data_IF_129040822849
#
_entry.id   IF_129040822849
#
_cell.length_a   1.000
_cell.length_b   1.000
_cell.length_c   1.000
_cell.angle_alpha   90.00
_cell.angle_beta   90.00
_cell.angle_gamma   90.00
#
_symmetry.space_group_name_H-M   'P 1'
#
loop_
_entity.id
_entity.type
_entity.pdbx_description
1 polymer ?
#
# COMPACT_ATOMS: atom_id res chain seq x y z
N UNK A 1 59.55 48.73 -41.20
CA UNK A 1 58.39 48.75 -42.44
C UNK A 1 57.85 49.66 -42.80
N UNK A 2 58.21 50.58 -43.67
CA UNK A 2 58.07 51.97 -44.27
C UNK A 2 56.12 51.62 -44.61
N UNK A 3 55.24 52.35 -43.64
CA UNK A 3 53.50 52.39 -44.07
C UNK A 3 53.75 53.19 -45.37
N UNK A 4 54.14 52.59 -46.73
CA UNK A 4 54.29 53.71 -47.96
C UNK A 4 52.82 53.87 -48.42
N UNK A 5 51.73 52.98 -48.42
CA UNK A 5 50.23 53.04 -48.06
C UNK A 5 50.13 54.38 -47.69
N UNK A 6 50.64 54.83 -46.58
CA UNK A 6 50.31 56.16 -45.89
C UNK A 6 50.74 57.42 -47.01
N UNK A 7 51.50 57.38 -47.92
CA UNK A 7 51.92 58.31 -49.04
C UNK A 7 50.95 58.90 -49.98
N UNK A 8 50.20 58.02 -50.78
CA UNK A 8 49.01 58.43 -51.89
C UNK A 8 47.87 59.05 -50.95
N UNK A 9 47.76 58.98 -49.43
CA UNK A 9 46.04 59.25 -48.86
C UNK A 9 46.97 60.82 -48.28
N UNK A 10 47.84 60.98 -47.45
CA UNK A 10 48.27 62.14 -47.03
C UNK A 10 49.31 63.13 -48.16
N UNK A 11 50.07 62.63 -49.46
CA UNK A 11 50.04 63.96 -50.13
C UNK A 11 51.32 64.61 -49.53
N UNK A 12 51.33 65.73 -50.11
CA UNK A 12 52.70 66.82 -49.32
C UNK A 12 52.51 66.63 -47.62
N UNK A 13 51.47 65.77 -47.40
CA UNK A 13 51.43 65.91 -45.38
C UNK A 13 52.04 65.43 -45.30
N UNK A 14 52.61 63.92 -46.18
CA UNK A 14 53.54 63.43 -45.35
C UNK A 14 54.76 63.38 -44.71
N UNK A 15 54.75 63.15 -43.15
CA UNK A 15 56.11 63.62 -42.74
C UNK A 15 56.42 61.82 -41.97
N UNK A 16 57.64 61.82 -41.63
CA UNK A 16 58.07 60.92 -40.88
C UNK A 16 57.58 61.03 -39.70
N UNK A 17 57.24 62.20 -39.05
CA UNK A 17 56.65 62.05 -37.36
C UNK A 17 54.92 61.13 -38.01
N UNK A 18 54.31 61.59 -38.61
CA UNK A 18 52.88 61.26 -38.67
C UNK A 18 52.74 59.64 -39.14
N UNK A 19 53.78 59.01 -39.94
CA UNK A 19 54.49 57.84 -40.01
C UNK A 19 54.42 56.91 -38.70
N UNK A 20 55.64 57.82 -37.51
CA UNK A 20 56.01 57.09 -36.60
C UNK A 20 54.71 57.32 -35.51
N UNK A 21 53.96 58.12 -35.81
CA UNK A 21 52.92 58.55 -34.67
C UNK A 21 51.82 57.57 -35.04
N UNK A 22 51.15 56.82 -36.08
CA UNK A 22 50.57 56.08 -36.74
C UNK A 22 50.93 54.74 -36.60
N UNK A 23 52.31 54.63 -36.69
CA UNK A 23 52.28 53.29 -36.52
C UNK A 23 52.53 52.77 -34.89
N UNK A 24 52.94 53.63 -34.17
CA UNK A 24 52.33 53.76 -32.47
C UNK A 24 51.29 53.17 -32.49
N UNK A 25 50.37 54.26 -32.96
CA UNK A 25 48.69 53.65 -32.81
C UNK A 25 48.21 52.83 -32.79
N UNK A 26 48.98 52.11 -34.13
CA UNK A 26 48.13 50.53 -35.16
C UNK A 26 48.88 49.81 -33.93
N UNK A 27 50.35 49.72 -33.97
CA UNK A 27 50.48 49.06 -32.75
C UNK A 27 49.95 48.80 -31.04
N UNK A 28 49.63 49.90 -30.92
CA UNK A 28 48.58 49.79 -29.58
C UNK A 28 47.30 49.69 -29.78
N UNK A 29 46.50 49.72 -30.80
CA UNK A 29 45.34 48.77 -30.64
C UNK A 29 44.91 47.80 -31.83
N UNK A 30 45.87 47.30 -32.61
CA UNK A 30 45.87 46.34 -33.70
C UNK A 30 46.49 44.92 -32.49
N UNK A 31 45.49 44.13 -32.24
CA UNK A 31 45.72 42.76 -31.40
C UNK A 31 45.74 41.84 -32.41
N UNK A 32 46.74 41.25 -32.52
CA UNK A 32 47.93 40.48 -33.54
C UNK A 32 47.38 39.47 -33.84
N UNK A 33 47.21 39.34 -35.50
CA UNK A 33 46.31 38.08 -35.70
C UNK A 33 46.21 36.76 -34.52
N UNK A 34 46.88 36.26 -34.54
CA UNK A 34 47.43 35.30 -33.41
C UNK A 34 46.72 35.68 -32.32
N UNK A 35 46.50 36.71 -31.33
CA UNK A 35 46.05 36.88 -30.42
C UNK A 35 44.25 37.31 -30.84
N UNK A 36 44.18 37.37 -31.78
CA UNK A 36 43.14 37.76 -32.29
C UNK A 36 42.01 35.96 -32.50
N UNK A 37 42.98 35.42 -32.73
CA UNK A 37 42.83 33.81 -33.13
C UNK A 37 42.50 33.06 -31.95
N UNK A 38 43.53 33.76 -30.80
CA UNK A 38 43.36 32.97 -29.68
C UNK A 38 42.06 33.35 -28.60
N UNK A 39 42.01 34.91 -29.07
CA UNK A 39 40.59 35.21 -28.41
C UNK A 39 39.23 34.35 -28.99
N UNK A 40 39.38 34.42 -30.20
CA UNK A 40 38.18 33.88 -31.22
C UNK A 40 38.30 32.13 -30.72
N UNK A 41 39.08 31.30 -30.53
CA UNK A 41 39.26 30.04 -29.83
C UNK A 41 38.85 29.73 -28.60
N UNK A 42 39.41 30.86 -27.74
CA UNK A 42 39.42 30.81 -26.42
C UNK A 42 37.42 31.30 -26.14
N UNK A 43 36.58 31.98 -26.80
CA UNK A 43 35.54 32.75 -26.92
C UNK A 43 34.70 31.34 -27.53
N UNK A 44 35.21 30.69 -28.32
CA UNK A 44 34.37 29.45 -28.52
C UNK A 44 34.31 28.41 -27.93
N UNK A 45 35.08 28.18 -26.86
CA UNK A 45 35.42 27.12 -26.15
C UNK A 45 34.60 27.53 -24.63
N UNK A 46 34.52 28.93 -24.66
CA UNK A 46 33.89 29.22 -23.32
C UNK A 46 32.63 29.35 -23.70
N UNK A 47 31.84 29.78 -24.88
CA UNK A 47 30.49 29.72 -25.43
C UNK A 47 30.09 28.04 -25.28
N UNK A 48 31.02 26.57 -25.70
CA UNK A 48 30.56 25.65 -25.83
C UNK A 48 30.54 25.61 -24.33
N UNK A 49 31.35 25.73 -23.34
CA UNK A 49 31.18 25.44 -21.77
C UNK A 49 30.21 26.23 -21.25
N UNK A 50 29.66 27.23 -21.79
CA UNK A 50 28.16 27.77 -21.49
C UNK A 50 26.93 26.83 -21.64
N UNK A 51 27.07 26.48 -23.13
CA UNK A 51 26.06 25.74 -23.55
C UNK A 51 25.97 24.53 -22.71
N UNK A 52 27.12 23.70 -22.98
CA UNK A 52 26.79 22.57 -22.00
C UNK A 52 26.50 22.47 -20.16
N UNK A 53 27.14 23.95 -19.61
CA UNK A 53 26.52 24.24 -18.32
C UNK A 53 25.09 24.51 -18.13
N UNK A 54 24.78 25.14 -19.10
CA UNK A 54 22.99 25.30 -19.02
C UNK A 54 22.27 24.13 -19.69
N UNK A 55 22.76 23.48 -20.48
CA UNK A 55 22.22 22.06 -20.67
C UNK A 55 22.00 20.98 -19.25
N UNK A 56 23.29 21.10 -18.65
CA UNK A 56 23.40 20.14 -17.24
C UNK A 56 22.52 21.16 -16.42
N UNK A 57 22.69 22.65 -16.42
CA UNK A 57 21.60 23.00 -15.37
C UNK A 57 19.95 23.01 -16.08
N UNK A 58 19.37 23.01 -16.98
CA UNK A 58 18.36 22.54 -17.71
C UNK A 58 17.86 20.94 -17.07
N UNK A 59 18.94 20.01 -17.48
CA UNK A 59 19.00 18.34 -16.88
C UNK A 59 18.65 18.17 -15.38
N UNK A 60 19.44 19.22 -14.73
CA UNK A 60 19.07 18.76 -13.19
C UNK A 60 18.06 19.42 -12.82
N UNK A 61 17.86 20.49 -13.24
CA UNK A 61 15.87 21.29 -13.16
C UNK A 61 15.21 20.24 -13.55
N UNK A 62 15.58 19.64 -15.14
CA UNK A 62 14.42 18.43 -15.13
C UNK A 62 14.07 16.91 -14.08
N UNK A 63 15.49 17.11 -13.28
CA UNK A 63 15.66 16.18 -12.46
C UNK A 63 15.35 16.18 -11.42
N UNK A 64 15.26 17.93 -10.91
CA UNK A 64 14.37 18.78 -9.95
C UNK A 64 12.59 18.48 -10.06
N UNK A 65 12.14 18.61 -11.25
CA UNK A 65 10.52 17.85 -11.23
C UNK A 65 10.68 16.44 -11.07
N UNK A 66 11.31 15.31 -11.19
CA UNK A 66 11.06 14.15 -10.75
C UNK A 66 11.56 14.03 -8.96
N UNK A 67 12.37 14.57 -8.65
CA UNK A 67 12.67 14.66 -7.07
C UNK A 67 11.30 15.53 -6.49
N UNK A 68 10.32 16.36 -7.17
CA UNK A 68 9.14 16.85 -6.54
C UNK A 68 8.09 15.60 -7.17
N UNK A 69 8.19 14.97 -7.66
CA UNK A 69 7.31 13.39 -8.13
C UNK A 69 7.71 12.09 -6.73
N UNK A 70 9.04 12.13 -6.41
CA UNK A 70 9.10 11.31 -5.58
C UNK A 70 9.26 11.19 -4.50
N UNK A 71 8.95 13.13 -4.24
CA UNK A 71 8.60 13.54 -2.54
C UNK A 71 6.71 13.49 -2.70
N UNK A 72 6.64 13.40 -3.60
CA UNK A 72 4.84 13.22 -3.92
C UNK A 72 4.31 12.09 -3.79
N UNK A 73 5.11 11.06 -4.01
CA UNK A 73 5.63 9.52 -4.35
C UNK A 73 5.69 8.90 -2.39
N UNK A 74 6.42 9.16 -1.62
CA UNK A 74 7.26 9.82 -0.88
C UNK A 74 6.00 9.82 0.64
N UNK A 75 5.70 10.69 -0.09
CA UNK A 75 4.26 11.99 0.91
C UNK A 75 2.96 10.68 0.68
N UNK A 76 2.75 10.41 -0.94
CA UNK A 76 1.80 9.76 -0.51
C UNK A 76 1.89 7.88 0.00
N UNK A 77 3.06 7.74 0.45
CA UNK A 77 3.16 6.49 0.52
C UNK A 77 3.42 6.50 1.88
N UNK A 78 4.05 7.63 2.68
CA UNK A 78 4.14 7.85 3.82
C UNK A 78 2.38 8.16 4.69
N UNK A 79 1.70 8.44 3.78
CA UNK A 79 0.76 9.01 3.69
C UNK A 79 -0.41 7.95 4.15
N UNK A 80 -0.53 6.51 3.25
CA UNK A 80 -0.49 5.00 3.00
C UNK A 80 -0.19 4.45 3.99
N UNK A 81 0.93 4.77 4.63
CA UNK A 81 1.62 4.01 5.69
C UNK A 81 0.83 4.33 6.97
N UNK A 82 0.71 5.54 7.37
CA UNK A 82 -0.02 5.93 9.02
C UNK A 82 -1.22 5.61 8.68
N UNK A 83 -1.76 5.94 7.15
CA UNK A 83 -3.42 5.29 7.27
C UNK A 83 -3.43 3.58 7.61
N UNK A 84 -2.36 3.10 6.95
CA UNK A 84 -2.56 1.95 6.99
C UNK A 84 -1.98 1.21 8.38
N UNK A 85 -1.09 1.88 9.20
CA UNK A 85 -0.76 1.34 10.40
C UNK A 85 -2.26 1.76 11.67
N UNK A 86 -2.87 3.09 11.29
CA UNK A 86 -4.31 3.56 11.89
C UNK A 86 -5.45 2.46 11.79
N UNK A 87 -5.47 1.86 10.66
CA UNK A 87 -6.44 0.77 10.15
C UNK A 87 -6.20 -0.51 10.87
N UNK A 88 -4.74 -0.67 10.45
CA UNK A 88 -4.56 -2.52 11.29
C UNK A 88 -4.58 -2.22 12.34
N UNK A 89 -4.30 -0.97 13.31
CA UNK A 89 -4.65 -0.90 14.79
C UNK A 89 -5.62 -0.95 15.29
N UNK A 90 -6.83 -0.31 14.27
CA UNK A 90 -8.23 -0.07 14.76
C UNK A 90 -8.99 -1.82 14.36
N UNK A 91 -8.82 -2.26 13.10
CA UNK A 91 -8.64 -3.88 12.62
C UNK A 91 -8.02 -4.61 13.68
N UNK A 92 -7.06 -4.35 14.47
CA UNK A 92 -6.57 -5.01 15.25
C UNK A 92 -7.29 -5.32 16.92
N UNK A 93 -8.03 -3.93 16.69
CA UNK A 93 -9.00 -4.41 18.25
C UNK A 93 -10.24 -4.43 17.90
N UNK A 94 -10.16 -3.91 16.72
CA UNK A 94 -12.08 -5.56 16.48
C UNK A 94 -12.09 -6.65 16.48
N UNK A 95 -10.26 -7.45 15.83
CA UNK A 95 -10.29 -8.20 15.40
C UNK A 95 -10.18 -9.40 17.35
N UNK A 96 -9.55 -8.39 18.04
CA UNK A 96 -9.42 -9.05 19.44
C UNK A 96 -10.74 -9.21 20.23
N UNK A 97 -11.16 -7.91 19.87
CA UNK A 97 -12.25 -7.84 20.36
C UNK A 97 -13.56 -8.75 19.88
N UNK A 98 -13.94 -8.69 18.75
CA UNK A 98 -14.53 -10.07 17.87
C UNK A 98 -14.11 -11.55 18.61
N UNK A 99 -12.60 -11.68 18.17
CA UNK A 99 -12.32 -12.72 19.09
C UNK A 99 -12.84 -13.55 20.29
N UNK A 100 -12.44 -12.31 21.33
CA UNK A 100 -13.40 -12.11 22.41
C UNK A 100 -14.53 -12.96 22.52
N UNK A 101 -15.36 -11.86 21.88
CA UNK A 101 -16.88 -12.13 21.85
C UNK A 101 -17.65 -13.56 21.34
N UNK A 102 -16.64 -13.94 19.91
CA UNK A 102 -16.88 -15.21 19.51
C UNK A 102 -16.73 -16.49 20.64
N UNK A 103 -15.41 -15.87 21.08
CA UNK A 103 -15.41 -17.23 22.09
C UNK A 103 -16.05 -17.61 23.45
N UNK A 104 -16.26 -16.15 23.60
CA UNK A 104 -17.46 -15.89 24.64
C UNK A 104 -18.89 -16.65 24.24
N UNK A 105 -19.55 -16.44 22.99
CA UNK A 105 -20.57 -16.55 22.13
C UNK A 105 -20.24 -18.84 22.33
N UNK A 106 -19.26 -19.10 21.86
CA UNK A 106 -19.17 -20.53 21.98
C UNK A 106 -18.93 -21.33 23.55
N UNK A 107 -18.53 -20.05 24.44
CA UNK A 107 -18.68 -21.01 25.97
C UNK A 107 -20.26 -20.83 26.98
N UNK A 108 -20.87 -20.13 25.99
CA UNK A 108 -21.75 -20.15 26.15
C UNK A 108 -23.66 -20.64 25.21
N UNK A 109 -22.89 -21.48 24.35
CA UNK A 109 -23.53 -22.33 23.79
C UNK A 109 -24.61 -21.44 22.46
N UNK A 110 -23.79 -20.29 21.82
CA UNK A 110 -24.94 -19.61 21.21
C UNK A 110 -24.62 -20.40 19.24
N UNK A 111 -25.88 -20.04 18.90
CA UNK A 111 -25.74 -20.89 18.11
C UNK A 111 -25.28 -19.91 16.37
N UNK A 112 -25.04 -19.10 16.96
CA UNK A 112 -24.52 -17.75 15.87
C UNK A 112 -23.82 -16.78 16.28
N UNK A 113 -22.50 -16.52 15.94
CA UNK A 113 -21.91 -15.19 17.03
C UNK A 113 -22.61 -13.85 16.23
N UNK A 114 -23.06 -13.80 14.90
CA UNK A 114 -23.41 -12.66 14.47
C UNK A 114 -24.87 -12.71 14.84
N UNK A 115 -25.66 -13.47 14.74
CA UNK A 115 -27.00 -13.65 15.74
C UNK A 115 -26.67 -12.61 16.85
N UNK A 116 -26.21 -13.82 17.73
CA UNK A 116 -26.02 -13.11 19.17
C UNK A 116 -25.27 -11.44 19.66
N UNK A 117 -24.32 -11.21 18.43
CA UNK A 117 -23.53 -9.96 18.13
C UNK A 117 -25.18 -8.67 18.01
N UNK A 118 -26.05 -9.71 16.81
CA UNK A 118 -27.38 -8.32 16.81
C UNK A 118 -28.15 -8.67 17.69
N UNK A 119 -28.68 -9.52 18.04
CA UNK A 119 -28.92 -9.18 19.49
C UNK A 119 -28.47 -8.31 20.45
N UNK A 120 -27.42 -8.55 21.18
CA UNK A 120 -26.68 -7.90 21.75
C UNK A 120 -27.21 -6.09 21.50
N UNK A 121 -26.95 -5.89 20.28
CA UNK A 121 -27.54 -3.99 20.06
C UNK A 121 -25.62 -3.70 19.72
N UNK A 122 -26.14 -2.35 19.25
CA UNK A 122 -24.52 -1.60 18.99
C UNK A 122 -23.99 -1.14 20.68
N UNK A 123 -25.11 -0.39 20.91
CA UNK A 123 -25.11 0.05 21.91
C UNK A 123 -24.04 -0.66 23.11
N UNK A 124 -24.35 -1.87 23.22
CA UNK A 124 -24.07 -2.84 24.14
C UNK A 124 -22.59 -2.90 23.88
N UNK A 125 -22.69 -3.33 22.83
CA UNK A 125 -21.39 -4.19 22.01
C UNK A 125 -20.46 -2.75 22.35
N UNK A 126 -20.49 -1.47 22.09
CA UNK A 126 -19.98 -0.38 22.45
C UNK A 126 -19.86 0.04 23.54
N UNK A 127 -20.45 -0.05 24.45
CA UNK A 127 -20.54 -0.49 26.28
C UNK A 127 -19.38 -1.26 26.61
N UNK A 128 -19.42 -2.30 25.79
CA UNK A 128 -18.09 -3.32 26.31
C UNK A 128 -17.01 -3.03 25.74
N UNK A 129 -17.17 -2.61 24.27
CA UNK A 129 -15.30 -2.47 24.05
C UNK A 129 -14.59 -1.02 25.27
N UNK A 130 -15.58 -0.23 25.38
CA UNK A 130 -15.03 1.17 26.61
C UNK A 130 -15.01 -0.01 27.97
N UNK A 131 -15.79 -1.09 28.24
CA UNK A 131 -15.54 -1.59 29.98
C UNK A 131 -14.20 -1.72 30.20
N UNK A 132 -13.84 -1.84 31.61
CA UNK A 132 -12.58 -2.32 32.19
C UNK A 132 -12.78 -3.80 32.71
N UNK A 133 -14.05 -4.07 32.92
CA UNK A 133 -14.42 -5.10 33.40
C UNK A 133 -14.99 -6.28 32.30
N UNK A 134 -14.89 -6.03 31.00
CA UNK A 134 -15.19 -7.39 29.68
C UNK A 134 -15.60 -8.38 30.47
N UNK A 135 -15.18 -9.21 30.92
CA UNK A 135 -15.67 -10.07 31.01
C UNK A 135 -16.82 -10.44 32.27
N UNK A 136 -17.14 -9.70 33.16
CA UNK A 136 -18.35 -9.51 33.72
C UNK A 136 -19.80 -8.71 33.26
N UNK A 137 -18.87 -7.64 32.38
CA UNK A 137 -20.14 -7.44 31.62
C UNK A 137 -20.73 -8.16 30.73
N UNK A 138 -19.47 -9.15 30.13
CA UNK A 138 -20.11 -9.76 28.70
C UNK A 138 -20.79 -10.89 29.66
N UNK A 139 -20.40 -11.74 30.89
CA UNK A 139 -21.53 -12.71 31.29
C UNK A 139 -23.14 -12.39 31.67
N UNK A 140 -23.14 -10.99 32.13
CA UNK A 140 -24.20 -10.06 32.64
C UNK A 140 -24.84 -9.77 30.72
N UNK A 141 -24.43 -9.70 29.93
CA UNK A 141 -24.73 -9.28 28.68
C UNK A 141 -25.48 -10.83 28.11
N UNK A 142 -24.50 -12.08 28.16
CA UNK A 142 -24.87 -12.88 27.85
C UNK A 142 -26.16 -13.83 28.79
N UNK A 143 -26.30 -13.48 30.09
CA UNK A 143 -27.27 -14.05 31.00
C UNK A 143 -28.35 -13.42 30.71
N UNK A 144 -28.81 -12.14 30.04
CA UNK A 144 -29.77 -11.46 29.58
C UNK A 144 -29.76 -11.54 28.53
N UNK A 145 -29.21 -12.22 27.23
CA UNK A 145 -29.83 -12.74 25.89
C UNK A 145 -30.30 -13.94 26.52
N UNK A 146 -29.66 -14.80 26.97
CA UNK A 146 -30.55 -16.29 27.21
C UNK A 146 -31.67 -16.36 27.83
N UNK A 147 -32.08 -15.18 28.68
CA UNK A 147 -33.47 -15.41 29.32
C UNK A 147 -34.16 -14.42 28.02
N UNK A 148 -34.02 -13.27 27.58
CA UNK A 148 -34.94 -12.79 26.48
C UNK A 148 -34.57 -13.81 24.91
N UNK A 149 -33.68 -14.42 24.66
CA UNK A 149 -33.41 -14.54 23.27
C UNK A 149 -33.06 -16.45 23.12
N UNK A 150 -33.56 -16.92 24.50
CA UNK A 150 -32.94 -18.45 24.08
C UNK A 150 -33.31 -19.30 23.22
N UNK A 151 -34.03 -18.76 21.87
CA UNK A 151 -33.81 -19.41 20.81
C UNK A 151 -32.47 -19.22 19.72
N UNK A 152 -31.57 -18.04 20.68
CA UNK A 152 -30.20 -18.01 19.53
C UNK A 152 -29.31 -18.45 19.88
N UNK A 153 -29.32 -19.65 21.59
CA UNK A 153 -28.84 -20.74 22.41
C UNK A 153 -28.68 -21.94 21.77
N UNK A 154 -27.98 -22.47 21.66
CA UNK A 154 -28.43 -24.04 21.71
C UNK A 154 -28.89 -24.27 22.73
N UNK A 155 -30.00 -25.67 22.42
CA UNK A 155 -30.76 -26.23 23.47
C UNK A 155 -29.73 -27.77 23.87
N UNK A 156 -29.24 -27.34 25.36
CA UNK A 156 -28.32 -28.44 26.55
C UNK A 156 -29.53 -29.35 26.77
N UNK A 157 -30.08 -29.89 25.14
CA UNK A 157 -30.39 -31.30 25.35
C UNK A 157 -29.02 -32.52 25.00
N UNK A 158 -28.70 -33.02 25.54
CA UNK A 158 -27.75 -33.93 25.53
C UNK A 158 -28.01 -34.61 23.92
N UNK A 159 -26.42 -35.00 23.28
CA UNK A 159 -26.84 -35.04 22.06
C UNK A 159 -27.47 -36.29 21.96
N UNK A 160 -28.59 -36.02 20.90
CA UNK A 160 -29.71 -38.35 20.81
C UNK A 160 -28.52 -38.99 21.02
N UNK A 161 -28.99 -39.92 21.79
CA UNK A 161 -28.13 -40.90 22.08
C UNK A 161 -27.83 -41.31 20.67
N UNK A 162 -26.56 -41.74 20.90
CA UNK A 162 -25.85 -42.47 19.10
C UNK A 162 -26.97 -43.76 19.07
N UNK A 163 -27.77 -43.26 17.71
CA UNK A 163 -28.30 -44.23 17.11
C UNK A 163 -27.62 -45.76 17.43
N UNK A 164 -28.12 -46.54 18.29
CA UNK A 164 -27.67 -47.60 18.45
C UNK A 164 -28.27 -48.52 17.20
N UNK A 165 -27.15 -48.42 16.58
CA UNK A 165 -26.88 -50.00 14.87
C UNK A 165 -27.50 -51.07 15.58
N UNK A 166 -28.99 -51.64 16.39
CA UNK A 166 -28.79 -52.59 17.00
C UNK A 166 -30.29 -53.09 17.66
N UNK A 167 -30.85 -52.71 16.80
CA UNK A 167 -32.59 -53.96 16.95
C UNK A 167 -33.06 -54.42 16.23
N UNK A 168 -32.09 -55.17 15.44
CA UNK A 168 -31.64 -56.39 14.33
C UNK A 168 -31.18 -58.16 14.60
N UNK A 169 -31.34 -58.32 15.97
CA UNK A 169 -30.85 -59.47 16.35
C UNK A 169 -32.13 -60.54 17.23
N UNK A 170 -32.91 -60.40 15.79
CA UNK A 170 -33.98 -61.45 16.20
C UNK A 170 -33.43 -62.44 15.29
N UNK A 171 -32.92 -63.52 16.17
CA UNK A 171 -32.32 -64.87 14.87
C UNK A 171 -33.14 -66.07 14.86
N UNK A 172 -33.60 -65.40 13.45
CA UNK A 172 -34.63 -66.50 13.07
C UNK A 172 -34.51 -68.03 12.40
N UNK A 173 -33.95 -68.45 13.76
CA UNK A 173 -33.34 -69.81 13.63
C UNK A 173 -34.90 -70.64 14.80
N UNK A 174 -35.95 -69.96 15.25
CA UNK A 174 -36.54 -70.84 16.22
C UNK A 174 -37.85 -71.08 15.20
N UNK A 175 -38.59 -70.60 14.42
CA UNK A 175 -40.53 -70.71 14.47
C UNK A 175 -40.64 -70.15 12.97
N UNK A 176 -39.97 -70.75 11.60
CA UNK A 176 -40.61 -70.85 11.15
C UNK A 176 -41.32 -71.78 10.52
N UNK A 177 -41.44 -72.68 11.36
CA UNK A 177 -42.83 -73.86 11.32
C UNK A 177 -44.29 -72.90 11.83
N UNK A 178 -43.69 -72.48 12.44
CA UNK A 178 -45.41 -71.84 13.23
C UNK A 178 -45.67 -70.51 12.43
N UNK A 179 -44.59 -69.72 11.76
CA UNK A 179 -45.01 -68.56 10.51
C UNK A 179 -45.74 -69.35 9.45
N UNK A 180 -44.96 -70.35 8.76
CA UNK A 180 -45.10 -71.30 7.66
C UNK A 180 -46.97 -71.43 7.68
N UNK A 181 -46.89 -72.48 8.94
CA UNK A 181 -48.75 -72.39 9.48
C UNK A 181 -49.41 -71.51 9.18
N UNK A 182 -49.13 -69.82 10.07
CA UNK A 182 -50.15 -69.12 9.82
C UNK A 182 -49.98 -68.34 8.37
N UNK A 183 -49.44 -68.81 7.68
CA UNK A 183 -49.50 -68.19 6.27
C UNK A 183 -49.87 -68.87 5.23
N UNK A 184 -50.38 -70.32 5.60
CA UNK A 184 -50.93 -71.16 5.04
C UNK A 184 -50.18 -71.83 3.84
N UNK A 185 -48.60 -71.95 4.59
CA UNK A 185 -47.81 -72.97 3.54
C UNK A 185 -47.62 -74.46 4.21
N UNK A 186 -46.94 -74.89 2.91
CA UNK A 186 -46.43 -76.69 3.38
C UNK A 186 -45.95 -76.50 4.04
N UNK A 187 -45.26 -77.32 4.99
CA UNK A 187 -44.40 -77.81 5.83
C UNK A 187 -43.17 -78.15 5.32
N UNK A 188 -41.78 -77.69 4.89
CA UNK A 188 -40.81 -78.35 4.07
C UNK A 188 -40.27 -79.48 4.92
N UNK A 189 -40.37 -80.62 3.61
CA UNK A 189 -40.52 -81.99 3.51
C UNK A 189 -38.54 -81.75 3.41
N UNK A 190 -37.75 -82.71 4.44
CA UNK A 190 -36.81 -82.52 4.66
C UNK A 190 -36.04 -83.77 3.24
#
# INVERSE_FOLDING_TARGET
MALEWLKPILGDAYTEKIEKAVSEQIGKGFVSRTDFNELKESKKSTDAQLSEANKTIESLQAADKDIEAVRKEAAEYKAKAEQAEKDAAEQLESYKFNAWFDGLVAQNHGRDGAVIRTLAGTERMDALRKSQNRDEDGKALFDDLLKNSAYAFEDQMPPPPPYAGGTGTTSFAGDNAAMRAAMGLPAEKK
#
